data_IF_364871629669
#
_entry.id   IF_364871629669
#
_cell.length_a   1.000
_cell.length_b   1.000
_cell.length_c   1.000
_cell.angle_alpha   90.00
_cell.angle_beta   90.00
_cell.angle_gamma   90.00
#
_symmetry.space_group_name_H-M   'P 1'
#
loop_
_entity.id
_entity.type
_entity.pdbx_description
1 polymer ?
#
# COMPACT_ATOMS: atom_id res chain seq x y z
N UNK A 1 8.02 -32.32 3.69
CA UNK A 1 8.39 -31.63 4.35
C UNK A 1 8.60 -30.20 4.48
N UNK A 2 9.18 -29.38 3.64
CA UNK A 2 9.47 -27.98 2.53
C UNK A 2 8.38 -27.42 2.84
N UNK A 3 7.26 -27.96 1.85
CA UNK A 3 5.80 -27.41 2.17
C UNK A 3 4.84 -27.18 3.30
N UNK A 4 5.28 -28.06 4.45
CA UNK A 4 4.94 -27.60 5.31
C UNK A 4 5.35 -26.90 6.09
N UNK A 5 6.70 -27.16 6.31
CA UNK A 5 7.27 -25.48 7.06
C UNK A 5 7.04 -24.75 6.27
N UNK A 6 6.72 -24.18 4.61
CA UNK A 6 6.73 -22.92 4.65
C UNK A 6 5.16 -22.60 5.07
N UNK A 7 3.86 -23.39 5.15
CA UNK A 7 3.30 -22.76 5.85
C UNK A 7 2.58 -22.73 6.81
N UNK A 8 3.33 -23.47 7.74
CA UNK A 8 3.40 -22.67 9.20
C UNK A 8 3.85 -21.62 9.51
N UNK A 9 5.34 -21.11 8.62
CA UNK A 9 5.94 -19.85 8.50
C UNK A 9 4.91 -18.65 7.78
N UNK A 10 3.93 -18.88 7.08
CA UNK A 10 3.03 -18.34 6.64
C UNK A 10 1.82 -18.05 7.55
N UNK A 11 1.22 -18.82 7.85
CA UNK A 11 -0.04 -19.09 9.29
C UNK A 11 0.89 -18.46 10.81
N UNK A 12 1.81 -18.36 11.06
CA UNK A 12 2.44 -17.23 11.92
C UNK A 12 3.11 -15.91 11.32
N UNK A 13 3.17 -15.84 9.91
CA UNK A 13 3.17 -14.57 9.74
C UNK A 13 2.26 -13.43 8.96
N UNK A 14 0.54 -13.94 8.57
CA UNK A 14 -0.42 -13.96 8.08
C UNK A 14 -1.33 -14.05 8.79
N UNK A 15 -1.30 -15.29 9.71
CA UNK A 15 -2.35 -15.95 9.95
C UNK A 15 -3.18 -17.12 9.47
N UNK A 16 -3.77 -18.10 10.39
CA UNK A 16 -4.48 -18.95 9.33
C UNK A 16 -5.31 -18.74 8.22
N UNK A 17 -6.29 -17.91 8.24
CA UNK A 17 -7.17 -17.36 7.57
C UNK A 17 -6.89 -16.37 6.10
N UNK A 18 -5.68 -15.99 6.76
CA UNK A 18 -5.18 -15.27 5.44
C UNK A 18 -4.33 -16.28 4.94
N UNK A 19 -3.81 -17.25 5.25
CA UNK A 19 -2.84 -18.42 4.45
C UNK A 19 -4.19 -19.27 3.84
N UNK A 20 -4.68 -19.77 4.48
CA UNK A 20 -5.94 -20.80 3.60
C UNK A 20 -6.12 -19.93 2.35
N UNK A 21 -6.51 -18.37 2.61
CA UNK A 21 -6.78 -17.73 1.02
C UNK A 21 -6.11 -17.41 0.28
N UNK A 22 -4.59 -17.75 0.78
CA UNK A 22 -3.64 -17.22 -0.11
C UNK A 22 -3.31 -18.89 -1.09
N UNK A 23 -3.35 -19.53 -0.05
CA UNK A 23 -3.08 -21.04 -1.11
C UNK A 23 -4.61 -21.06 -1.74
N UNK A 24 -5.75 -21.18 -1.38
CA UNK A 24 -6.72 -21.44 -2.79
C UNK A 24 -6.61 -20.50 -3.58
N UNK A 25 -5.82 -19.49 -3.58
CA UNK A 25 -5.44 -18.05 -4.75
C UNK A 25 -4.51 -18.94 -5.93
N UNK A 26 -3.35 -19.20 -4.53
CA UNK A 26 -2.30 -20.07 -5.53
C UNK A 26 -2.71 -21.16 -6.20
N UNK A 27 -3.76 -22.00 -5.91
CA UNK A 27 -4.37 -23.32 -6.38
C UNK A 27 -4.97 -22.99 -6.99
N UNK A 28 -5.68 -21.58 -7.90
CA UNK A 28 -6.15 -21.66 -8.97
C UNK A 28 -7.74 -21.70 -8.62
N UNK A 29 -8.35 -22.40 -7.32
CA UNK A 29 -9.36 -22.42 -7.04
C UNK A 29 -10.15 -21.39 -6.44
N UNK A 30 -9.81 -19.97 -6.06
CA UNK A 30 -10.21 -18.61 -6.06
C UNK A 30 -9.33 -17.83 -6.34
N UNK A 31 -10.45 -16.26 -6.97
CA UNK A 31 -9.75 -15.17 -7.51
C UNK A 31 -9.93 -14.42 -6.66
N UNK A 32 -10.31 -15.10 -5.16
CA UNK A 32 -10.22 -14.02 -4.24
C UNK A 32 -8.98 -13.00 -3.79
N UNK A 33 -9.42 -11.44 -3.60
CA UNK A 33 -8.55 -10.29 -3.24
C UNK A 33 -8.46 -10.76 -1.72
N UNK A 34 -7.09 -11.21 -1.43
CA UNK A 34 -6.79 -10.98 -0.03
C UNK A 34 -5.94 -9.73 0.39
N UNK A 35 -6.90 -9.22 1.22
CA UNK A 35 -6.47 -8.01 2.12
C UNK A 35 -5.88 -8.62 3.71
N UNK A 36 -4.58 -8.04 4.09
CA UNK A 36 -3.93 -8.29 5.24
C UNK A 36 -4.21 -7.01 6.13
N UNK A 37 -4.63 -6.90 7.44
CA UNK A 37 -4.29 -5.82 8.38
C UNK A 37 -2.71 -5.10 8.24
N UNK A 38 -2.68 -4.01 8.55
CA UNK A 38 -1.02 -3.04 8.68
C UNK A 38 -2.06 -2.19 9.72
N UNK A 39 -1.02 -1.68 10.12
CA UNK A 39 -0.75 -0.63 11.39
C UNK A 39 0.60 0.34 10.93
N UNK A 40 -0.06 1.90 10.81
CA UNK A 40 1.31 2.24 10.96
C UNK A 40 1.87 2.61 12.14
N UNK A 41 3.41 2.56 11.98
CA UNK A 41 3.83 2.96 13.31
C UNK A 41 3.70 4.56 13.78
N UNK A 42 3.96 4.59 14.85
CA UNK A 42 3.47 6.42 15.67
C UNK A 42 2.31 6.37 15.36
N UNK A 43 1.38 5.66 14.54
CA UNK A 43 -0.10 6.37 15.21
C UNK A 43 -1.08 5.12 15.20
N UNK A 44 -2.57 5.70 15.59
CA UNK A 44 -3.48 4.13 15.71
C UNK A 44 -4.16 3.99 14.55
N UNK A 45 -3.47 4.42 13.44
CA UNK A 45 -4.19 4.33 11.84
C UNK A 45 -4.23 2.64 11.55
N UNK A 46 -5.00 2.24 10.96
CA UNK A 46 -5.08 0.54 10.54
C UNK A 46 -5.68 0.45 9.59
N UNK A 47 -5.47 -0.17 8.25
CA UNK A 47 -5.19 -0.61 7.17
C UNK A 47 -5.44 -1.54 6.62
N UNK A 48 -6.43 -2.17 5.76
CA UNK A 48 -6.55 -3.67 4.80
C UNK A 48 -5.86 -3.16 3.54
N UNK A 49 -4.77 -4.03 3.65
CA UNK A 49 -4.05 -3.82 2.17
C UNK A 49 -3.99 -5.00 1.70
N UNK A 50 -3.75 -4.70 0.04
CA UNK A 50 -3.55 -5.75 -0.85
C UNK A 50 -2.12 -6.36 -0.85
N UNK A 51 -1.40 -7.65 -1.27
CA UNK A 51 -0.39 -8.12 -1.13
C UNK A 51 0.31 -7.46 -0.06
N UNK A 52 0.53 -7.13 1.13
CA UNK A 52 1.74 -7.10 2.02
C UNK A 52 2.87 -7.80 2.38
N UNK A 53 3.89 -7.62 1.28
CA UNK A 53 4.97 -7.61 0.83
C UNK A 53 5.89 -7.52 2.10
N UNK A 54 7.42 -7.61 2.07
CA UNK A 54 8.22 -7.56 3.29
C UNK A 54 8.21 -5.68 3.28
N UNK A 55 8.33 -5.53 2.34
CA UNK A 55 8.39 -3.68 2.31
C UNK A 55 7.21 -3.27 3.49
N UNK A 56 6.05 -3.49 3.69
CA UNK A 56 4.66 -3.20 4.15
C UNK A 56 5.11 -3.85 5.46
N UNK A 57 6.09 -4.95 5.76
CA UNK A 57 5.86 -5.82 7.01
C UNK A 57 7.39 -4.59 7.93
N UNK A 58 8.51 -4.63 7.21
CA UNK A 58 9.28 -3.50 7.84
C UNK A 58 8.79 -2.51 7.58
N UNK A 59 7.79 -1.42 6.94
CA UNK A 59 7.45 -0.48 7.83
C UNK A 59 6.25 -0.19 8.50
N UNK A 60 5.64 -1.30 9.08
CA UNK A 60 4.37 -1.86 10.37
C UNK A 60 5.66 -1.76 11.26
N UNK A 61 6.41 -2.51 11.30
CA UNK A 61 7.76 -3.01 12.29
C UNK A 61 8.89 -1.47 12.48
N UNK A 62 8.45 -0.56 11.86
CA UNK A 62 9.61 0.72 11.88
C UNK A 62 10.68 0.55 11.15
N UNK A 63 10.90 -0.40 10.66
CA UNK A 63 12.26 -0.69 9.84
C UNK A 63 13.01 0.20 8.75
N UNK A 64 11.61 0.48 8.01
CA UNK A 64 12.11 1.60 7.12
C UNK A 64 11.08 2.74 7.29
N UNK A 65 11.59 4.03 7.21
CA UNK A 65 10.45 5.08 6.56
C UNK A 65 10.57 5.75 8.07
N UNK A 66 10.70 5.23 8.96
CA UNK A 66 10.31 5.66 10.78
C UNK A 66 10.37 7.38 10.63
N UNK A 67 11.49 7.49 10.15
CA UNK A 67 11.83 9.11 9.83
C UNK A 67 10.65 9.77 9.15
N UNK A 68 10.65 9.69 8.09
CA UNK A 68 9.71 9.82 7.21
C UNK A 68 8.16 9.72 7.73
N UNK A 69 7.61 9.12 8.37
CA UNK A 69 6.14 9.05 8.74
C UNK A 69 6.45 9.76 9.94
N UNK A 70 7.49 10.08 10.50
CA UNK A 70 7.17 10.66 11.75
C UNK A 70 7.57 12.45 11.02
N UNK A 71 7.97 12.75 10.33
CA UNK A 71 7.83 14.02 9.26
C UNK A 71 6.81 14.01 8.85
N UNK A 72 6.23 13.32 8.17
CA UNK A 72 4.44 13.77 7.89
C UNK A 72 3.21 13.86 8.91
N UNK A 73 3.65 13.30 9.39
CA UNK A 73 3.06 13.29 10.85
C UNK A 73 2.91 14.67 11.21
N UNK A 74 3.82 15.37 11.79
CA UNK A 74 3.77 16.63 12.10
C UNK A 74 3.62 17.59 11.05
N UNK A 75 4.16 17.42 9.56
CA UNK A 75 3.89 18.45 8.95
C UNK A 75 2.50 18.73 8.34
N UNK A 76 1.96 17.86 8.00
CA UNK A 76 0.66 17.39 7.23
C UNK A 76 -0.42 17.96 8.48
N UNK A 77 -1.38 18.83 7.74
CA UNK A 77 -2.40 19.48 8.67
C UNK A 77 -3.58 18.79 8.05
N UNK A 78 -5.21 18.76 8.63
CA UNK A 78 -6.21 18.37 8.37
C UNK A 78 -6.96 19.53 6.79
N UNK A 79 -6.69 19.32 6.09
CA UNK A 79 -7.38 20.08 5.15
C UNK A 79 -6.73 20.14 4.06
N UNK A 80 -5.21 20.07 4.06
CA UNK A 80 -4.25 20.51 3.49
C UNK A 80 -4.24 19.35 1.83
N UNK A 81 -4.11 19.61 0.86
CA UNK A 81 -4.29 19.09 -0.49
C UNK A 81 -2.36 18.62 -0.68
N UNK A 82 -2.20 17.51 -0.82
CA UNK A 82 -1.04 16.74 -1.36
C UNK A 82 -0.83 16.41 -2.44
N UNK A 83 0.30 15.97 -2.91
CA UNK A 83 0.98 15.50 -4.30
C UNK A 83 1.40 13.87 -3.62
N UNK A 84 1.22 13.04 -4.21
CA UNK A 84 1.97 11.61 -3.63
C UNK A 84 2.66 11.38 -4.81
N UNK A 85 3.96 11.77 -5.21
CA UNK A 85 4.71 11.30 -6.43
C UNK A 85 5.38 9.64 -6.42
N UNK A 86 4.91 9.10 -7.13
CA UNK A 86 5.83 7.40 -6.95
C UNK A 86 4.96 6.97 -5.90
N UNK A 87 3.87 6.63 -6.41
CA UNK A 87 2.83 6.50 -5.12
C UNK A 87 2.84 5.00 -4.55
N UNK A 88 3.25 3.75 -5.65
CA UNK A 88 3.45 2.23 -5.85
C UNK A 88 2.04 2.15 -5.04
N UNK A 89 1.87 1.40 -4.77
CA UNK A 89 0.86 0.44 -4.26
C UNK A 89 0.71 1.13 -2.67
N UNK A 90 0.29 2.56 -2.19
CA UNK A 90 -0.27 3.22 -1.23
C UNK A 90 0.61 3.71 0.03
N UNK A 91 2.16 3.35 -0.17
CA UNK A 91 2.59 3.49 1.34
C UNK A 91 2.43 4.40 2.11
N UNK A 92 2.45 5.62 1.37
CA UNK A 92 1.94 6.84 2.22
C UNK A 92 0.99 7.66 1.73
N UNK A 93 0.17 7.29 0.58
CA UNK A 93 -0.90 7.85 0.05
C UNK A 93 -2.26 7.22 1.11
N UNK A 94 -2.15 6.24 1.93
CA UNK A 94 -2.86 5.83 2.74
C UNK A 94 -3.06 6.70 3.76
N UNK A 95 -1.44 6.99 4.28
CA UNK A 95 -1.43 7.42 6.07
C UNK A 95 -1.60 9.33 5.69
N UNK A 96 -1.50 9.81 4.19
CA UNK A 96 -1.61 10.42 4.01
C UNK A 96 -3.05 11.39 4.07
N UNK A 97 -4.12 10.18 3.52
CA UNK A 97 -5.22 10.57 3.39
C UNK A 97 -5.87 10.18 4.66
N UNK A 98 -5.36 10.32 5.69
CA UNK A 98 -5.48 10.06 7.35
C UNK A 98 -5.45 11.47 7.63
N UNK A 99 -4.09 12.22 7.51
CA UNK A 99 -3.58 13.33 8.07
C UNK A 99 -4.49 14.51 7.87
N UNK A 100 -4.65 14.44 6.11
CA UNK A 100 -5.11 15.64 5.75
C UNK A 100 -6.83 15.72 6.01
N UNK A 101 -7.30 14.55 6.19
CA UNK A 101 -8.63 14.27 6.66
C UNK A 101 -9.78 14.93 5.82
N UNK A 102 -10.84 14.35 5.85
CA UNK A 102 -12.07 14.46 4.65
C UNK A 102 -11.98 15.89 4.15
N UNK A 103 -11.62 16.99 4.64
CA UNK A 103 -11.62 18.20 3.74
C UNK A 103 -10.25 18.36 2.78
N UNK A 104 -9.23 17.81 3.01
CA UNK A 104 -8.36 17.63 2.12
C UNK A 104 -7.90 16.82 1.24
N UNK A 105 -7.37 16.78 -0.04
CA UNK A 105 -7.30 15.71 -0.52
C UNK A 105 -5.83 15.35 -1.08
N UNK A 106 -5.68 13.85 -1.77
CA UNK A 106 -4.55 13.64 -1.94
C UNK A 106 -4.06 12.82 -3.29
N UNK A 107 -3.15 13.61 -4.04
CA UNK A 107 -3.18 13.17 -5.28
C UNK A 107 -2.29 12.15 -5.72
N UNK A 108 -1.76 11.02 -6.34
CA UNK A 108 -1.61 10.30 -5.90
C UNK A 108 -0.75 9.79 -7.54
N UNK A 109 0.80 9.51 -7.78
CA UNK A 109 1.08 9.47 -9.53
C UNK A 109 1.77 8.22 -9.03
N UNK A 110 1.55 7.29 -10.09
CA UNK A 110 2.50 5.93 -10.51
C UNK A 110 2.36 5.56 -11.03
N UNK A 111 3.66 5.34 -12.56
CA UNK A 111 3.18 4.80 -13.65
C UNK A 111 3.53 3.15 -13.43
N UNK A 112 3.48 2.11 -12.49
CA UNK A 112 3.65 0.97 -12.32
C UNK A 112 2.15 0.82 -12.39
N UNK A 113 1.01 -0.33 -13.18
CA UNK A 113 0.36 -0.68 -13.56
C UNK A 113 -0.12 -1.55 -12.50
N UNK A 114 0.81 -2.19 -12.40
CA UNK A 114 0.54 -3.09 -10.69
C UNK A 114 0.43 -2.22 -9.72
N UNK A 115 1.52 -2.10 -9.21
CA UNK A 115 1.22 -0.33 -7.96
C UNK A 115 -0.31 0.01 -8.15
N UNK A 116 -0.72 0.68 -9.49
CA UNK A 116 -1.35 1.42 -9.74
C UNK A 116 -2.86 0.55 -9.18
N UNK A 117 -2.87 -0.32 -9.29
CA UNK A 117 -4.01 -1.54 -9.24
C UNK A 117 -4.03 -2.18 -8.37
N UNK A 118 -2.74 -2.28 -7.11
CA UNK A 118 -3.03 -2.56 -6.02
C UNK A 118 -3.57 -1.15 -4.66
N UNK A 119 -3.11 -0.52 -5.39
CA UNK A 119 -2.98 1.31 -4.48
C UNK A 119 -4.84 1.04 -4.73
N UNK A 120 -5.83 1.12 -6.34
CA UNK A 120 -6.98 1.53 -6.29
C UNK A 120 -7.64 0.24 -5.64
N UNK A 121 -7.01 -0.77 -5.50
CA UNK A 121 -7.56 -1.56 -4.37
C UNK A 121 -7.59 -1.51 -2.81
N UNK A 122 -6.52 -1.05 -2.48
CA UNK A 122 -6.27 -0.77 -1.06
C UNK A 122 -7.21 0.83 -0.90
N UNK A 123 -7.42 1.98 -1.75
CA UNK A 123 -8.45 3.16 -1.60
C UNK A 123 -9.71 2.28 -1.34
N UNK A 124 -10.11 1.63 -2.28
CA UNK A 124 -11.98 0.96 -2.12
C UNK A 124 -11.68 0.28 -1.23
N UNK A 125 -11.21 -0.73 -0.59
CA UNK A 125 -11.22 -1.79 0.44
C UNK A 125 -11.29 -0.98 1.83
N UNK A 126 -10.65 0.16 1.93
CA UNK A 126 -10.36 1.33 3.21
C UNK A 126 -11.16 2.54 3.04
N UNK A 127 -12.30 2.27 2.21
CA UNK A 127 -13.31 3.74 1.64
C UNK A 127 -12.81 5.12 1.77
N UNK A 128 -11.57 5.63 1.17
CA UNK A 128 -10.78 6.52 1.11
C UNK A 128 -11.53 7.23 -0.14
N UNK A 129 -12.69 8.36 0.03
CA UNK A 129 -13.19 9.15 -0.47
C UNK A 129 -11.93 10.39 -1.04
N UNK A 130 -11.03 10.65 -0.59
CA UNK A 130 -10.53 12.28 -0.51
C UNK A 130 -8.78 11.44 -1.10
N UNK A 131 -8.84 10.35 -1.88
CA UNK A 131 -7.65 10.48 -2.82
C UNK A 131 -7.89 10.22 -4.04
N UNK A 132 -7.31 11.02 -4.90
CA UNK A 132 -7.58 10.99 -6.30
C UNK A 132 -6.19 9.85 -6.83
N UNK A 133 -6.27 9.17 -8.00
CA UNK A 133 -4.66 8.28 -8.48
C UNK A 133 -4.84 8.60 -9.87
N UNK A 134 -3.74 8.90 -10.72
CA UNK A 134 -3.53 8.62 -11.96
C UNK A 134 -2.07 8.08 -12.31
N UNK A 135 -2.24 6.91 -13.57
CA UNK A 135 -1.53 5.57 -13.45
C UNK A 135 -0.41 7.08 -14.76
N UNK A 136 0.30 7.69 -14.08
CA UNK A 136 1.61 8.08 -15.28
C UNK A 136 2.72 8.61 -13.87
N UNK A 137 3.73 9.04 -14.98
CA UNK A 137 4.79 9.54 -14.12
C UNK A 137 4.99 10.93 -14.28
N UNK A 138 5.22 11.68 -13.69
CA UNK A 138 5.18 13.34 -13.02
C UNK A 138 6.70 13.31 -14.02
N UNK A 139 6.80 14.65 -14.99
CA UNK A 139 8.24 15.17 -15.82
C UNK A 139 7.75 16.30 -15.38
N UNK A 140 8.83 17.35 -16.18
CA UNK A 140 8.82 18.68 -16.38
C UNK A 140 7.84 18.69 -17.82
N UNK A 141 7.76 18.16 -18.59
CA UNK A 141 7.38 17.97 -19.96
C UNK A 141 5.81 16.94 -20.30
N UNK A 142 5.05 17.01 -20.97
CA UNK A 142 4.33 16.07 -21.25
C UNK A 142 4.92 15.29 -22.11
N UNK A 143 4.64 13.88 -22.37
CA UNK A 143 4.92 12.70 -23.10
C UNK A 143 4.88 11.61 -22.73
N UNK A 144 5.57 10.40 -23.85
CA UNK A 144 5.04 9.08 -23.52
C UNK A 144 6.72 8.67 -23.99
N UNK A 145 7.27 8.15 -22.64
CA UNK A 145 8.40 7.36 -22.53
C UNK A 145 8.47 5.71 -21.76
N UNK A 146 9.61 5.30 -22.52
CA UNK A 146 9.75 3.94 -21.99
C UNK A 146 9.60 3.81 -20.51
N UNK A 147 8.54 2.84 -19.70
CA UNK A 147 9.22 2.33 -17.90
C UNK A 147 9.43 1.22 -17.63
N UNK A 148 11.05 1.88 -17.16
CA UNK A 148 11.85 0.26 -16.78
C UNK A 148 11.69 -0.06 -15.22
N UNK A 149 10.83 -1.31 -15.70
CA UNK A 149 10.82 -1.68 -14.27
C UNK A 149 12.06 -2.68 -14.27
N UNK A 150 12.75 -2.93 -12.73
CA UNK A 150 14.01 -3.80 -12.15
C UNK A 150 13.20 -4.74 -11.41
N UNK A 151 13.13 -6.12 -12.31
CA UNK A 151 12.77 -7.11 -11.39
C UNK A 151 13.53 -7.63 -10.35
N UNK A 152 13.25 -7.39 -9.07
CA UNK A 152 13.80 -7.75 -7.65
C UNK A 152 13.43 -9.49 -7.88
#
# INVERSE_FOLDING_TARGET
>A
MKQLNNTLKAIKKFGLICTAKLILRHLGISRLKVYQSFRYPLTNYQFKVIFRNNAWINLENGKIELKTIKFLIKLVKPGDDIMDIGAWDGTFTLLLSKLVGVRGKVYAFDPDEKAFNNLKNNIRKNKLNNVNIEKVGLSNSVGTKIFHLIKG
#
